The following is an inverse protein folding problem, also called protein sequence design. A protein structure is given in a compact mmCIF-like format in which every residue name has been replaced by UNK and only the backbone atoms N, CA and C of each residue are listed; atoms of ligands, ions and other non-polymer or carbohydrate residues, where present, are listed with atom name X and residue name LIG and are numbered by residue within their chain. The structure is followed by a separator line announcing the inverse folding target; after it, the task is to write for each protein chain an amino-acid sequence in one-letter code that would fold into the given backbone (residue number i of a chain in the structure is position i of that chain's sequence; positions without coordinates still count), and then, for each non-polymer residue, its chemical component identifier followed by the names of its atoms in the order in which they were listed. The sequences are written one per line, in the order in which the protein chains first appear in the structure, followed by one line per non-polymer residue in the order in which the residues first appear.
data_IF_965084663527
#
_entry.id   IF_965084663527
#
_cell.length_a   1.000
_cell.length_b   1.000
_cell.length_c   1.000
_cell.angle_alpha   90.00
_cell.angle_beta   90.00
_cell.angle_gamma   90.00
#
_symmetry.space_group_name_H-M   'P 1'
#
loop_
_entity.id
_entity.type
_entity.pdbx_description
1 polymer ?
#
# COMPACT_ATOMS: atom_id res chain seq x y z
N UNK A 1 -25.27 -22.48 -3.89
CA UNK A 1 -24.50 -22.10 -2.68
C UNK A 1 -23.33 -21.83 -2.72
N UNK A 2 -22.52 -23.58 -2.59
CA UNK A 2 -21.22 -23.87 -2.56
C UNK A 2 -20.10 -23.36 -3.48
N UNK A 3 -20.67 -23.08 -4.94
CA UNK A 3 -20.30 -22.51 -5.97
C UNK A 3 -20.36 -20.86 -5.45
N UNK A 4 -20.41 -20.67 -5.09
CA UNK A 4 -20.49 -18.39 -5.20
C UNK A 4 -19.48 -18.41 -4.43
N UNK A 5 -19.98 -19.40 -2.87
CA UNK A 5 -18.87 -19.52 -1.49
C UNK A 5 -17.28 -19.84 -2.35
N UNK A 6 -17.33 -20.74 -2.99
CA UNK A 6 -16.33 -20.73 -3.98
C UNK A 6 -14.97 -19.74 -4.71
N UNK A 7 -16.08 -19.13 -5.88
CA UNK A 7 -15.56 -17.86 -6.34
C UNK A 7 -15.54 -16.82 -5.56
N UNK A 8 -15.93 -16.46 -4.91
CA UNK A 8 -15.49 -15.20 -3.65
C UNK A 8 -14.12 -15.67 -2.92
N UNK A 9 -13.98 -17.14 -2.20
CA UNK A 9 -12.59 -17.50 -1.22
C UNK A 9 -11.29 -17.71 -2.44
N UNK A 10 -11.59 -18.18 -3.63
CA UNK A 10 -10.26 -17.69 -4.65
C UNK A 10 -10.17 -16.34 -4.91
N UNK A 11 -10.91 -15.53 -5.27
CA UNK A 11 -11.18 -13.71 -5.16
C UNK A 11 -9.87 -12.99 -4.00
N UNK A 12 -10.54 -13.60 -2.96
CA UNK A 12 -10.31 -12.89 -1.82
C UNK A 12 -8.96 -13.74 -1.55
N UNK A 13 -8.11 -15.43 -2.02
CA UNK A 13 -6.85 -15.15 -1.90
C UNK A 13 -5.92 -14.82 -2.91
N UNK A 14 -6.48 -14.43 -4.00
CA UNK A 14 -5.83 -13.60 -5.45
C UNK A 14 -5.38 -12.63 -4.60
N UNK A 15 -6.35 -11.87 -4.20
CA UNK A 15 -5.83 -10.51 -3.53
C UNK A 15 -4.91 -10.22 -2.56
N UNK A 16 -5.19 -11.12 -1.45
CA UNK A 16 -4.38 -11.14 -0.57
C UNK A 16 -3.04 -11.80 -1.13
N UNK A 17 -2.45 -12.63 -2.04
CA UNK A 17 -1.34 -12.79 -2.55
C UNK A 17 -0.47 -11.85 -3.08
N UNK A 18 -1.80 -11.02 -4.13
CA UNK A 18 -1.20 -9.56 -5.32
C UNK A 18 -0.53 -8.74 -4.13
N UNK A 19 -1.52 -8.44 -2.56
CA UNK A 19 -1.17 -7.77 -1.73
C UNK A 19 0.47 -7.64 -0.94
N UNK A 20 0.27 -9.05 -0.82
CA UNK A 20 1.69 -9.76 -0.13
C UNK A 20 2.76 -9.76 -0.97
N UNK A 21 2.80 -9.96 -2.34
CA UNK A 21 4.10 -9.19 -3.45
C UNK A 21 3.89 -7.63 -3.46
N UNK A 22 2.73 -7.17 -3.56
CA UNK A 22 3.04 -5.44 -3.23
C UNK A 22 4.08 -5.33 -2.03
N UNK A 23 3.77 -5.50 -1.17
CA UNK A 23 4.42 -5.65 0.31
C UNK A 23 5.61 -6.01 0.51
N UNK A 24 6.32 -6.80 -0.26
CA UNK A 24 7.36 -7.67 -0.40
C UNK A 24 8.34 -6.28 -1.42
N UNK A 25 7.42 -5.82 -2.59
CA UNK A 25 8.17 -4.90 -3.40
C UNK A 25 8.29 -3.71 -2.93
N UNK A 26 7.50 -2.89 -2.00
CA UNK A 26 7.54 -1.96 -1.14
C UNK A 26 8.63 -1.77 -0.31
N UNK A 27 9.16 -3.32 0.55
CA UNK A 27 9.85 -3.55 1.33
C UNK A 27 11.14 -3.26 0.97
N UNK A 28 11.77 -4.03 -0.62
CA UNK A 28 12.85 -4.09 -0.95
C UNK A 28 13.16 -2.54 -1.77
N UNK A 29 12.05 -1.39 -2.00
CA UNK A 29 12.39 -0.61 -2.69
C UNK A 29 12.56 0.19 -1.43
N UNK A 30 12.29 -0.06 -0.29
CA UNK A 30 12.64 0.82 0.75
C UNK A 30 14.16 0.47 1.49
N UNK A 31 14.47 -0.57 1.30
CA UNK A 31 16.05 -1.04 1.72
C UNK A 31 16.90 -0.61 0.71
N UNK A 32 17.32 -0.60 -0.79
CA UNK A 32 17.57 0.16 -1.73
C UNK A 32 18.26 1.32 -1.32
N UNK A 33 19.37 1.83 -1.71
CA UNK A 33 20.63 2.67 -1.27
C UNK A 33 20.19 3.66 -1.67
N UNK A 34 19.98 4.96 -1.27
CA UNK A 34 19.32 6.34 -2.01
C UNK A 34 20.44 6.90 -1.98
N UNK A 35 21.33 6.93 -3.25
CA UNK A 35 21.98 7.80 -4.08
C UNK A 35 22.30 6.97 -5.64
N UNK A 36 21.48 5.86 -5.81
CA UNK A 36 21.96 5.20 -7.01
C UNK A 36 21.02 5.50 -8.55
N UNK A 37 19.91 6.90 -8.32
CA UNK A 37 18.98 7.17 -9.58
C UNK A 37 17.67 6.52 -9.13
N UNK A 38 17.53 6.17 -8.01
CA UNK A 38 16.18 5.25 -7.99
C UNK A 38 14.85 6.57 -7.87
N UNK A 39 13.71 6.27 -8.05
CA UNK A 39 12.83 7.14 -7.32
C UNK A 39 12.76 7.74 -5.82
N UNK A 40 13.43 8.38 -5.10
CA UNK A 40 13.53 8.68 -3.83
C UNK A 40 12.69 10.54 -4.25
N UNK A 41 11.63 10.28 -3.83
CA UNK A 41 10.57 11.23 -3.69
C UNK A 41 9.25 10.81 -2.71
N UNK A 42 8.43 11.40 -2.49
CA UNK A 42 7.10 11.97 -2.17
C UNK A 42 6.20 11.18 -2.74
N UNK A 43 6.78 11.36 -3.78
CA UNK A 43 5.74 10.84 -5.03
C UNK A 43 5.55 9.35 -4.88
N UNK A 44 6.65 8.46 -4.59
CA UNK A 44 6.85 7.76 -4.75
C UNK A 44 5.97 6.07 -3.57
N UNK A 45 6.47 7.61 -2.68
CA UNK A 45 5.42 6.97 -1.08
C UNK A 45 4.21 7.34 -1.48
N UNK A 46 3.27 8.26 -1.93
CA UNK A 46 2.35 8.04 -2.49
C UNK A 46 1.62 7.07 -3.36
N UNK A 47 2.43 6.62 -4.35
CA UNK A 47 1.75 5.75 -5.30
C UNK A 47 2.25 4.57 -5.08
N UNK A 48 3.00 4.12 -4.09
CA UNK A 48 3.30 3.09 -3.17
C UNK A 48 2.06 2.63 -2.55
N UNK A 49 1.85 3.71 -1.96
CA UNK A 49 1.22 3.15 -0.44
C UNK A 49 -0.75 3.75 -1.14
N UNK A 50 -0.79 4.18 -2.35
CA UNK A 50 -2.22 4.18 -3.07
C UNK A 50 -2.79 3.19 -3.00
N UNK A 51 -1.19 2.36 -4.11
CA UNK A 51 -1.49 1.07 -4.57
C UNK A 51 -1.91 -0.34 -3.35
N UNK A 52 -0.95 -0.07 -2.23
CA UNK A 52 -1.28 -0.80 -0.71
C UNK A 52 -2.40 -0.70 -0.48
N UNK A 53 -3.07 0.16 -0.16
CA UNK A 53 -4.52 0.91 0.78
C UNK A 53 -5.59 0.33 -0.48
N UNK A 54 -5.60 0.52 -1.61
CA UNK A 54 -6.46 0.32 -3.12
C UNK A 54 -6.77 -1.30 -2.58
N UNK A 55 -5.39 -2.01 -2.92
CA UNK A 55 -5.04 -3.83 -2.57
C UNK A 55 -5.75 -4.09 -1.12
N UNK A 56 -5.53 -3.63 -0.14
CA UNK A 56 -5.86 -4.02 0.52
C UNK A 56 -7.38 -3.95 0.91
N UNK A 57 -8.16 -2.90 0.27
CA UNK A 57 -9.54 -2.45 0.88
C UNK A 57 -10.13 -3.54 -0.68
N UNK A 58 -9.70 -4.41 -1.33
CA UNK A 58 -10.29 -5.11 -1.99
C UNK A 58 -10.93 -6.45 -0.98
N UNK A 59 -10.03 -6.63 -0.15
CA UNK A 59 -10.69 -7.60 0.69
C UNK A 59 -10.90 -7.38 2.18
N UNK A 60 -10.53 -6.11 2.77
CA UNK A 60 -10.96 -5.38 3.62
C UNK A 60 -11.95 -4.41 3.75
N UNK A 61 -12.53 -4.36 4.83
CA UNK A 61 -12.92 -2.94 4.95
C UNK A 61 -12.15 -1.44 4.87
N UNK A 62 -12.95 -0.18 4.27
CA UNK A 62 -11.69 0.33 4.28
C UNK A 62 -10.96 1.12 5.52
N UNK A 63 -11.44 1.34 6.17
CA UNK A 63 -10.76 1.60 7.62
C UNK A 63 -9.76 0.58 8.06
N UNK A 64 -9.74 -0.31 8.05
CA UNK A 64 -8.54 -1.38 8.33
C UNK A 64 -7.67 -1.43 7.05
N UNK A 65 -7.88 -1.09 6.48
CA UNK A 65 -7.47 -1.14 5.10
C UNK A 65 -6.19 -0.11 4.95
N UNK A 66 -6.99 1.37 5.45
CA UNK A 66 -5.95 2.26 5.66
C UNK A 66 -5.02 2.27 6.91
N UNK A 67 -5.39 1.37 7.78
CA UNK A 67 -4.86 1.72 9.10
C UNK A 67 -3.81 0.85 8.96
N UNK A 68 -3.70 -0.36 8.71
CA UNK A 68 -2.70 -1.59 8.46
C UNK A 68 -1.71 -0.66 6.73
N UNK A 69 -2.24 0.03 6.29
CA UNK A 69 -1.56 0.22 4.98
C UNK A 69 -0.55 1.67 5.48
N UNK A 70 -0.98 2.47 6.17
CA UNK A 70 -0.36 3.61 6.71
C UNK A 70 0.36 2.98 8.33
N UNK A 71 0.73 1.84 8.86
CA UNK A 71 0.83 1.39 9.95
C UNK A 71 2.23 0.88 9.27
N UNK A 72 2.24 -0.59 8.09
CA UNK A 72 3.49 -1.09 7.29
C UNK A 72 4.53 0.16 6.90
N UNK A 73 3.66 1.37 6.50
CA UNK A 73 4.60 2.39 6.37
C UNK A 73 5.07 2.71 7.25
N UNK A 74 4.55 3.10 8.50
CA UNK A 74 5.44 3.56 9.80
C UNK A 74 6.68 2.47 10.06
N UNK A 75 6.02 1.16 10.53
CA UNK A 75 6.91 0.36 10.38
C UNK A 75 8.24 0.31 9.70
N UNK A 76 8.12 0.04 8.24
CA UNK A 76 9.01 0.20 7.55
C UNK A 76 10.00 1.86 7.42
N UNK A 77 9.04 2.68 7.86
CA UNK A 77 9.98 4.12 8.31
C UNK A 77 11.14 3.81 9.58
N UNK A 78 9.98 2.97 10.64
CA UNK A 78 10.87 2.86 11.55
C UNK A 78 12.32 2.40 11.74
N UNK A 79 12.00 1.03 10.44
CA UNK A 79 13.37 0.24 10.27
C UNK A 79 14.41 1.05 9.53
N UNK A 80 14.10 1.65 8.86
CA UNK A 80 14.89 2.57 8.27
C UNK A 80 15.62 3.76 9.41
N UNK A 81 15.19 4.45 10.11
CA UNK A 81 15.33 5.04 10.72
C UNK A 81 16.85 4.56 11.37
N UNK A 82 16.91 3.31 11.69
CA UNK A 82 18.03 2.32 12.61
C UNK A 82 19.69 1.70 11.86
N UNK A 83 19.07 2.01 10.30
CA UNK A 83 19.92 1.81 9.06
C UNK A 83 20.65 2.78 8.55
N UNK A 84 22.61 2.43 8.85
CA UNK A 84 22.94 3.96 8.30
C UNK A 84 22.91 4.01 7.09
N UNK A 85 22.27 2.89 5.87
CA UNK A 85 22.33 3.59 4.63
C UNK A 85 20.97 3.81 3.99
N UNK A 86 19.98 4.34 4.76
CA UNK A 86 18.87 4.96 4.52
C UNK A 86 18.41 6.17 5.26
N UNK A 87 18.31 7.73 4.84
CA UNK A 87 17.61 8.52 5.50
C UNK A 87 16.02 8.79 5.57
N UNK A 88 15.83 8.50 6.68
CA UNK A 88 14.48 8.21 7.04
C UNK A 88 13.63 9.76 7.58
N UNK A 89 12.48 10.09 7.14
CA UNK A 89 12.41 11.60 7.02
C UNK A 89 10.78 11.23 7.44
N UNK A 90 10.54 12.07 8.48
CA UNK A 90 9.00 12.43 8.76
C UNK A 90 8.32 12.71 7.87
N UNK A 91 8.54 13.51 6.59
CA UNK A 91 7.69 13.74 5.60
C UNK A 91 7.33 12.43 4.65
N UNK A 92 8.07 11.64 5.14
CA UNK A 92 7.33 9.76 4.73
C UNK A 92 6.48 9.63 4.42
N UNK A 93 6.04 9.97 6.10
CA UNK A 93 5.01 9.04 6.64
C UNK A 93 3.66 10.14 6.25
N UNK A 94 4.31 11.02 6.30
CA UNK A 94 2.37 12.55 5.65
C UNK A 94 2.78 11.83 3.93
N UNK A 95 3.49 11.43 3.52
CA UNK A 95 3.61 10.89 2.29
C UNK A 95 2.98 9.57 1.79
N UNK A 96 3.22 9.07 2.50
CA UNK A 96 2.36 7.64 3.13
C UNK A 96 0.98 7.63 3.03
N UNK A 97 0.04 8.40 3.90
CA UNK A 97 -0.59 8.38 4.51
C UNK A 97 -1.42 9.32 3.12
N UNK A 98 -0.68 10.15 2.81
CA UNK A 98 -1.57 10.99 1.43
C UNK A 98 -1.67 10.19 0.34
N UNK A 99 -0.75 9.10 0.25
CA UNK A 99 -1.39 8.10 -0.48
C UNK A 99 -2.28 6.91 -0.29
N UNK A 100 -2.22 6.59 1.28
CA UNK A 100 -3.26 5.67 1.87
C UNK A 100 -4.65 6.56 1.86
N UNK A 101 -4.82 7.60 1.66
CA UNK A 101 -6.16 8.42 1.59
C UNK A 101 -6.20 8.64 0.13
N UNK A 102 -5.70 8.73 -1.17
CA UNK A 102 -6.00 8.44 -2.08
C UNK A 102 -6.03 7.09 -3.17
N UNK A 103 -5.27 6.34 -2.57
CA UNK A 103 -6.09 4.74 -2.81
C UNK A 103 -7.25 4.38 -2.24
N UNK A 104 -7.78 4.64 -1.00
CA UNK A 104 -9.10 4.36 -0.56
C UNK A 104 -10.38 5.35 -1.46
N UNK A 105 -9.65 6.85 -1.43
CA UNK A 105 -10.92 7.40 -2.57
C UNK A 105 -11.16 6.90 -3.59
N UNK A 106 -9.78 6.40 -4.52
CA UNK A 106 -9.83 5.58 -5.36
C UNK A 106 -11.00 4.41 -5.33
N UNK A 107 -10.58 3.21 -4.55
CA UNK A 107 -11.51 2.39 -4.90
C UNK A 107 -12.66 2.66 -4.56
N UNK A 108 -13.11 4.26 -3.38
CA UNK A 108 -14.56 4.03 -3.60
C UNK A 108 -15.24 4.50 -4.57
N UNK A 109 -14.57 5.62 -5.37
CA UNK A 109 -14.87 6.65 -6.71
C UNK A 109 -15.17 5.44 -7.70
N UNK A 110 -14.32 4.17 -7.98
CA UNK A 110 -14.27 3.55 -9.05
C UNK A 110 -15.39 2.94 -9.32
N UNK A 111 -16.68 1.95 -8.74
CA UNK A 111 -17.45 1.74 -8.86
C UNK A 111 -18.93 2.73 -9.39
N UNK A 112 -18.60 4.58 -8.89
CA UNK A 112 -19.78 5.08 -9.18
C UNK A 112 -19.06 5.48 -10.74
N UNK A 113 -18.04 5.67 -10.58
CA UNK A 113 -17.41 6.31 -12.87
C UNK A 113 -18.16 5.33 -13.44
N UNK A 114 -18.35 4.51 -13.00
CA UNK A 114 -18.41 3.17 -14.00
C UNK A 114 -20.28 3.19 -14.08
N UNK A 115 -20.89 3.16 -12.89
CA UNK A 115 -22.28 3.32 -13.11
C UNK A 115 -23.14 4.28 -13.57
N UNK A 116 -22.52 5.33 -14.35
CA UNK A 116 -23.27 6.33 -15.11
C UNK A 116 -22.90 5.69 -16.43
#
# INVERSE_FOLDING_TARGET
MQSTRNVISRGIRLWRGVTGIWMGLILIGSFIPAGGGGPNGAGWHVVGYAILSALLARWLAPWPAGLLAWGYGAAVEAVQWVLPTRNAEVGDLAANAAGVAVGLIATWAWPRLWRR
#
